data_IF_274442642522
#
_entry.id   IF_274442642522
#
_cell.length_a   1.000
_cell.length_b   1.000
_cell.length_c   1.000
_cell.angle_alpha   90.00
_cell.angle_beta   90.00
_cell.angle_gamma   90.00
#
_symmetry.space_group_name_H-M   'P 1'
#
loop_
_entity.id
_entity.type
_entity.pdbx_description
1 polymer ?
#
# COMPACT_ATOMS: atom_id res chain seq x y z
N UNK A 1 5.97 -15.84 60.28
CA UNK A 1 7.47 -16.35 59.94
C UNK A 1 7.54 -16.88 59.06
N UNK A 2 8.16 -16.01 57.90
CA UNK A 2 8.01 -16.94 56.77
C UNK A 2 8.82 -17.70 55.94
N UNK A 3 7.97 -18.35 55.45
CA UNK A 3 8.28 -19.95 55.20
C UNK A 3 9.04 -19.39 53.96
N UNK A 4 10.87 -19.52 53.29
CA UNK A 4 11.31 -19.29 51.93
C UNK A 4 11.18 -20.74 51.21
N UNK A 5 10.37 -20.54 50.30
CA UNK A 5 10.95 -21.78 49.08
C UNK A 5 11.05 -21.16 47.72
N UNK A 6 12.08 -21.52 47.41
CA UNK A 6 12.89 -20.99 46.04
C UNK A 6 11.94 -21.87 45.26
N UNK A 7 11.26 -21.39 43.75
CA UNK A 7 10.80 -22.33 43.19
C UNK A 7 11.60 -21.59 41.72
N UNK A 8 12.84 -22.02 41.94
CA UNK A 8 14.05 -22.99 40.14
C UNK A 8 12.71 -21.94 38.83
N UNK A 9 13.96 -20.77 38.45
CA UNK A 9 14.34 -20.44 37.38
C UNK A 9 14.19 -21.86 36.48
N UNK A 10 13.15 -22.58 35.69
CA UNK A 10 13.02 -23.08 34.15
C UNK A 10 11.38 -23.44 33.85
N UNK A 11 11.60 -22.29 32.85
CA UNK A 11 10.69 -22.41 31.51
C UNK A 11 10.34 -21.53 31.05
N UNK A 12 10.71 -21.26 30.01
CA UNK A 12 10.48 -20.40 28.75
C UNK A 12 11.40 -19.31 27.88
N UNK A 13 12.50 -19.84 27.65
CA UNK A 13 13.39 -19.25 27.13
C UNK A 13 13.77 -20.28 25.96
N UNK A 14 13.53 -19.98 24.28
CA UNK A 14 13.78 -20.14 23.19
C UNK A 14 13.03 -21.13 22.44
N UNK A 15 12.11 -20.65 21.64
CA UNK A 15 11.96 -21.03 20.24
C UNK A 15 13.20 -21.00 19.25
N UNK A 16 13.51 -22.48 19.13
CA UNK A 16 15.09 -23.12 18.91
C UNK A 16 15.20 -22.17 17.63
N UNK A 17 16.47 -21.92 17.53
CA UNK A 17 16.85 -20.90 15.77
C UNK A 17 16.29 -22.04 14.84
N UNK A 18 16.55 -23.58 14.85
CA UNK A 18 16.23 -24.55 14.26
C UNK A 18 14.29 -24.60 13.77
N UNK A 19 13.35 -23.99 14.76
CA UNK A 19 12.10 -24.09 14.50
C UNK A 19 12.08 -22.81 13.50
N UNK A 20 12.48 -21.52 14.17
CA UNK A 20 12.84 -20.34 13.23
C UNK A 20 12.91 -20.51 11.68
N UNK A 21 14.12 -21.05 11.61
CA UNK A 21 14.63 -21.57 10.38
C UNK A 21 13.65 -22.36 9.48
N UNK A 22 13.00 -23.40 10.05
CA UNK A 22 11.83 -24.46 9.40
C UNK A 22 10.60 -23.36 9.06
N UNK A 23 9.86 -22.56 10.01
CA UNK A 23 9.20 -21.87 9.79
C UNK A 23 9.63 -20.48 8.66
N UNK A 24 10.55 -20.33 8.93
CA UNK A 24 11.17 -19.33 7.64
C UNK A 24 11.36 -19.95 6.37
N UNK A 25 12.15 -21.21 6.15
CA UNK A 25 11.52 -22.63 4.98
C UNK A 25 10.12 -22.20 4.49
N UNK A 26 9.68 -22.72 5.59
CA UNK A 26 7.86 -22.78 5.08
C UNK A 26 7.22 -21.31 4.47
N UNK A 27 7.32 -20.46 5.33
CA UNK A 27 7.26 -19.14 4.79
C UNK A 27 8.37 -18.74 3.36
N UNK A 28 9.44 -19.06 3.07
CA UNK A 28 9.89 -18.60 1.66
C UNK A 28 9.71 -19.97 0.86
N UNK A 29 8.84 -21.00 0.85
CA UNK A 29 8.13 -21.73 0.19
C UNK A 29 6.95 -21.80 -0.43
N UNK A 30 6.14 -20.84 0.46
CA UNK A 30 4.73 -20.40 0.17
C UNK A 30 4.86 -19.31 -0.99
N UNK A 31 5.89 -18.66 -1.10
CA UNK A 31 6.17 -17.38 -1.84
C UNK A 31 6.78 -17.79 -3.48
N UNK A 32 6.74 -19.09 -3.23
CA UNK A 32 6.75 -19.18 -4.99
C UNK A 32 5.62 -19.90 -5.86
N UNK A 33 4.54 -19.54 -5.79
CA UNK A 33 3.69 -19.85 -7.06
C UNK A 33 3.52 -19.15 -7.93
N UNK A 34 3.43 -19.20 -9.26
CA UNK A 34 2.99 -18.54 -10.61
C UNK A 34 3.38 -16.98 -10.65
N UNK A 35 3.57 -16.56 -11.65
CA UNK A 35 3.77 -15.06 -12.01
C UNK A 35 2.51 -14.63 -12.81
N UNK A 36 2.20 -13.66 -12.20
CA UNK A 36 1.26 -12.60 -13.32
C UNK A 36 2.03 -11.45 -12.64
N UNK A 37 2.46 -10.25 -13.14
CA UNK A 37 2.28 -9.17 -12.72
C UNK A 37 1.44 -8.58 -11.77
N UNK A 38 0.60 -8.94 -10.77
CA UNK A 38 -0.19 -8.51 -10.08
C UNK A 38 -0.29 -6.71 -9.80
N UNK A 39 -1.27 -6.34 -10.72
CA UNK A 39 -1.67 -4.90 -10.62
C UNK A 39 -2.47 -4.47 -9.28
N UNK A 40 -1.99 -3.64 -7.93
CA UNK A 40 -2.56 -3.12 -6.90
C UNK A 40 -1.63 -3.87 -6.04
N UNK A 41 -0.86 -2.95 -5.05
CA UNK A 41 -0.53 -2.74 -3.70
C UNK A 41 -1.08 -1.67 -3.16
N UNK A 42 -0.65 -1.85 -1.78
CA UNK A 42 -1.72 -1.45 -1.00
C UNK A 42 -1.04 0.04 -0.94
N UNK A 43 -1.57 1.70 -0.57
CA UNK A 43 -1.07 2.21 -0.63
C UNK A 43 -0.41 2.76 1.28
N UNK A 44 0.47 3.61 1.37
CA UNK A 44 1.16 3.46 2.32
C UNK A 44 0.35 3.67 3.64
N UNK A 45 -0.78 4.45 3.47
CA UNK A 45 -1.47 5.15 4.54
C UNK A 45 -3.20 4.92 4.41
N UNK A 46 -3.67 3.65 3.38
CA UNK A 46 -4.73 3.81 2.81
C UNK A 46 -5.30 1.80 2.87
N UNK A 47 -5.99 1.22 3.59
CA UNK A 47 -6.51 0.15 3.35
C UNK A 47 -6.72 0.25 1.89
N UNK A 48 -6.43 0.65 0.94
CA UNK A 48 -7.54 0.07 -0.47
C UNK A 48 -5.47 0.40 -1.70
N UNK A 49 -5.90 0.34 -2.64
CA UNK A 49 -4.50 -0.17 -3.69
C UNK A 49 -4.14 0.83 -3.79
N UNK A 50 -3.06 1.31 -4.24
CA UNK A 50 -2.97 2.50 -4.73
C UNK A 50 -1.51 2.98 -5.30
N UNK A 51 -1.15 4.40 -5.19
CA UNK A 51 0.72 4.42 -5.74
C UNK A 51 1.11 4.67 -4.19
N UNK A 52 1.66 6.12 -3.71
CA UNK A 52 2.02 6.54 -2.73
C UNK A 52 1.25 6.46 -1.62
N UNK A 53 0.42 7.64 -1.75
CA UNK A 53 -0.64 8.09 -0.89
C UNK A 53 -1.61 8.09 -1.46
N UNK A 54 -1.76 8.26 -2.91
CA UNK A 54 -3.10 8.08 -3.67
C UNK A 54 -3.77 7.60 -4.25
N UNK A 55 -5.23 7.41 -4.52
CA UNK A 55 -5.39 6.12 -5.10
C UNK A 55 -5.38 6.08 -6.34
N UNK A 56 -5.68 4.91 -6.77
CA UNK A 56 -5.51 4.70 -8.20
C UNK A 56 -6.34 4.17 -9.17
N UNK A 57 -6.28 3.47 -10.35
CA UNK A 57 -7.13 2.85 -11.45
C UNK A 57 -7.40 1.33 -11.40
N UNK A 58 -6.68 0.79 -9.95
CA UNK A 58 -6.24 -0.22 -9.92
C UNK A 58 -6.98 -0.81 -8.84
N UNK A 59 -7.61 -2.50 -8.58
CA UNK A 59 -8.42 -2.97 -7.99
C UNK A 59 -7.94 -4.22 -7.11
N UNK A 60 -7.61 -5.02 -6.52
CA UNK A 60 -7.20 -5.65 -5.94
C UNK A 60 -8.22 -6.70 -6.17
N UNK A 61 -7.43 -8.02 -7.23
CA UNK A 61 -8.52 -9.18 -7.80
C UNK A 61 -9.06 -9.71 -6.88
N UNK A 62 -10.29 -10.12 -7.32
CA UNK A 62 -11.14 -11.21 -6.84
C UNK A 62 -10.58 -12.26 -6.04
N UNK A 63 -11.17 -12.60 -4.72
CA UNK A 63 -10.39 -13.70 -3.97
C UNK A 63 -9.14 -13.26 -3.41
N UNK A 64 -8.44 -12.13 -3.69
CA UNK A 64 -6.93 -12.17 -3.14
C UNK A 64 -6.81 -11.24 -2.08
N UNK A 65 -6.01 -11.26 -0.82
CA UNK A 65 -5.80 -10.56 0.11
C UNK A 65 -4.79 -10.09 0.14
N UNK A 66 -4.45 -8.60 -0.26
CA UNK A 66 -2.71 -8.19 0.12
C UNK A 66 -2.52 -7.45 1.26
N UNK A 67 -1.67 -8.25 2.05
CA UNK A 67 -1.47 -7.90 3.45
C UNK A 67 0.01 -6.75 3.13
N UNK A 68 0.35 -5.55 3.31
CA UNK A 68 1.46 -4.41 3.76
C UNK A 68 2.17 -4.06 5.08
N UNK A 69 3.38 -4.19 5.17
CA UNK A 69 3.53 -3.28 5.75
C UNK A 69 4.43 -2.06 5.38
N UNK A 70 4.34 -0.49 5.92
CA UNK A 70 4.42 0.54 5.27
C UNK A 70 5.11 0.89 6.38
N UNK A 71 6.81 1.74 6.37
CA UNK A 71 7.04 2.40 7.31
C UNK A 71 7.43 4.17 7.10
N UNK A 72 7.34 4.79 7.75
CA UNK A 72 7.50 6.56 7.15
C UNK A 72 8.49 7.02 8.07
N UNK A 73 9.90 6.84 7.77
CA UNK A 73 11.07 7.63 8.64
C UNK A 73 11.10 9.13 8.29
N UNK A 74 10.89 9.91 9.31
CA UNK A 74 11.56 11.51 9.29
C UNK A 74 13.23 11.44 9.27
N UNK A 75 13.54 12.27 7.92
CA UNK A 75 14.41 12.50 7.78
C UNK A 75 15.47 13.48 8.64
N UNK A 76 13.94 14.42 9.60
CA UNK A 76 14.59 15.23 10.74
C UNK A 76 13.70 15.34 11.49
N UNK A 77 13.37 14.53 12.30
CA UNK A 77 12.10 14.69 13.68
C UNK A 77 11.81 13.83 14.17
N UNK A 78 11.18 12.96 15.04
CA UNK A 78 10.65 12.26 16.28
C UNK A 78 9.67 11.44 16.07
N UNK A 79 8.86 11.10 14.94
CA UNK A 79 7.44 10.81 14.55
C UNK A 79 7.87 10.18 13.48
N UNK A 80 7.95 9.03 13.82
CA UNK A 80 7.59 7.79 12.40
C UNK A 80 5.73 7.38 12.30
N UNK A 81 5.91 7.08 11.19
CA UNK A 81 4.56 6.58 11.03
C UNK A 81 4.42 4.96 10.04
N UNK A 82 4.17 4.07 10.84
CA UNK A 82 4.39 2.41 10.09
C UNK A 82 2.68 2.37 10.39
N UNK A 83 2.19 1.24 9.39
CA UNK A 83 1.06 1.19 8.86
C UNK A 83 1.23 -0.66 8.37
N UNK A 84 0.51 -1.22 9.13
CA UNK A 84 -0.04 -3.10 8.84
C UNK A 84 -1.58 -2.67 8.54
N UNK A 85 -1.83 -3.05 6.81
CA UNK A 85 -2.86 -2.97 6.59
C UNK A 85 -3.61 -4.36 5.67
N UNK A 86 -4.41 -4.79 5.59
CA UNK A 86 -4.80 -5.91 4.70
C UNK A 86 -6.30 -5.29 3.82
N UNK A 87 -6.00 -5.71 2.59
CA UNK A 87 -7.36 -5.19 1.53
C UNK A 87 -7.42 -6.52 0.42
N UNK A 88 -8.77 -6.68 0.65
CA UNK A 88 -9.49 -7.93 -0.15
C UNK A 88 -9.89 -7.41 -1.49
N UNK A 89 -10.06 -8.08 -2.45
CA UNK A 89 -10.83 -8.14 -3.18
C UNK A 89 -12.16 -9.34 -3.28
N UNK A 90 -13.27 -8.30 -2.62
CA UNK A 90 -14.46 -9.09 -3.02
C UNK A 90 -15.05 -9.02 -4.57
N UNK A 91 -14.59 -8.46 -5.86
CA UNK A 91 -15.12 -8.88 -6.70
C UNK A 91 -13.53 -8.11 -7.94
N UNK A 92 -14.64 -8.18 -9.05
CA UNK A 92 -13.51 -7.40 -10.19
C UNK A 92 -13.64 -6.16 -10.03
N UNK A 93 -14.39 -5.54 -9.55
CA UNK A 93 -14.49 -3.49 -9.14
C UNK A 93 -14.78 -3.37 -7.83
N UNK A 94 -14.57 -4.48 -6.76
CA UNK A 94 -14.85 -3.74 -5.70
C UNK A 94 -13.62 -4.71 -4.36
N UNK A 95 -12.73 -3.40 -4.19
CA UNK A 95 -12.00 -3.62 -2.62
C UNK A 95 -12.50 -3.38 -1.46
N UNK A 96 -12.26 -3.59 -0.46
CA UNK A 96 -11.87 -3.11 1.02
C UNK A 96 -10.81 -3.75 1.42
N UNK A 97 -10.80 -2.88 2.49
CA UNK A 97 -9.63 -2.97 3.74
C UNK A 97 -9.66 -2.47 4.54
N UNK A 98 -9.01 -2.98 5.77
CA UNK A 98 -8.07 -1.89 7.07
C UNK A 98 -6.58 -1.85 7.25
N UNK A 99 -6.24 -0.56 7.81
CA UNK A 99 -5.08 -0.04 7.95
C UNK A 99 -4.42 -0.11 9.58
N UNK A 100 -4.14 -0.21 10.10
CA UNK A 100 -3.64 -0.02 11.68
C UNK A 100 -2.22 1.06 11.25
N UNK A 101 -2.95 2.04 11.53
CA UNK A 101 -1.69 3.21 11.72
C UNK A 101 -1.03 3.27 13.34
N UNK A 102 0.25 3.22 13.22
CA UNK A 102 0.84 3.45 14.70
C UNK A 102 1.99 4.62 14.47
N UNK A 103 1.63 5.85 14.82
CA UNK A 103 2.44 6.98 15.84
C UNK A 103 2.72 7.49 17.18
N UNK A 104 2.65 7.08 17.75
CA UNK A 104 2.57 7.35 19.33
C UNK A 104 1.31 6.33 20.13
N UNK A 105 0.39 6.32 19.40
CA UNK A 105 -1.08 6.35 19.19
C UNK A 105 -1.24 5.10 18.23
N UNK A 106 -2.19 4.40 18.26
CA UNK A 106 -2.46 3.41 17.40
C UNK A 106 -3.90 3.89 16.70
N UNK A 107 -4.17 3.89 15.60
CA UNK A 107 -5.62 4.49 14.62
C UNK A 107 -6.00 2.99 13.87
N UNK A 108 -7.24 2.77 13.23
CA UNK A 108 -7.65 1.93 12.26
C UNK A 108 -8.24 3.09 11.12
N UNK A 109 -8.17 2.53 9.99
CA UNK A 109 -8.58 2.85 8.31
C UNK A 109 -9.27 1.88 7.88
N UNK A 110 -10.64 2.15 7.67
CA UNK A 110 -11.33 1.09 7.09
C UNK A 110 -11.49 1.63 6.13
N UNK A 111 -11.35 0.98 4.69
CA UNK A 111 -12.05 1.85 3.69
C UNK A 111 -12.53 0.93 2.31
N UNK A 112 -13.08 1.58 1.05
CA UNK A 112 -13.57 0.43 0.22
C UNK A 112 -13.74 1.56 -1.08
N UNK A 113 -12.71 0.64 -2.31
CA UNK A 113 -13.05 1.39 -3.68
C UNK A 113 -13.58 0.29 -4.37
N UNK A 114 -14.45 0.91 -5.12
CA UNK A 114 -15.42 0.45 -6.14
C UNK A 114 -14.82 1.02 -7.51
N UNK A 115 -14.86 0.10 -8.63
CA UNK A 115 -14.95 0.82 -10.02
C UNK A 115 -16.15 0.74 -10.87
N UNK A 116 -16.53 1.77 -10.72
CA UNK A 116 -18.02 2.25 -11.64
C UNK A 116 -17.88 2.05 -13.18
N UNK A 117 -16.79 2.27 -13.56
CA UNK A 117 -16.58 2.35 -15.05
C UNK A 117 -15.04 1.54 -15.48
N UNK A 118 -15.36 0.57 -16.06
CA UNK A 118 -13.94 0.15 -16.57
C UNK A 118 -12.94 0.81 -17.78
N UNK A 119 -11.78 0.95 -17.63
CA UNK A 119 -10.98 1.43 -18.74
C UNK A 119 -11.00 0.69 -20.59
N UNK A 120 -11.43 1.23 -20.98
CA UNK A 120 -11.48 1.07 -22.12
C UNK A 120 -9.93 1.58 -23.17
N UNK A 121 -9.88 1.37 -24.73
CA UNK A 121 -9.02 2.44 -25.24
C UNK A 121 -9.64 3.44 -25.60
N UNK A 122 -11.00 3.97 -25.43
CA UNK A 122 -11.32 5.64 -25.32
C UNK A 122 -11.92 5.99 -24.26
N UNK A 123 -11.74 5.25 -23.36
CA UNK A 123 -12.15 5.68 -22.05
C UNK A 123 -11.45 5.52 -20.96
N UNK A 124 -11.12 6.17 -20.10
CA UNK A 124 -10.34 6.42 -18.39
C UNK A 124 -11.11 5.18 -17.68
N UNK A 125 -10.90 4.64 -16.88
CA UNK A 125 -11.30 3.91 -15.77
C UNK A 125 -12.21 5.16 -14.84
N UNK A 126 -13.17 4.85 -13.85
CA UNK A 126 -13.79 5.76 -12.94
C UNK A 126 -13.66 4.68 -11.66
N UNK A 127 -13.12 5.26 -10.62
CA UNK A 127 -13.27 4.67 -9.44
C UNK A 127 -13.92 5.46 -8.52
N UNK A 128 -14.88 5.03 -7.57
CA UNK A 128 -14.82 5.80 -6.52
C UNK A 128 -14.63 5.24 -4.93
N UNK A 129 -14.28 6.12 -4.00
CA UNK A 129 -14.10 5.13 -2.01
C UNK A 129 -14.53 6.04 -1.74
N UNK A 130 -14.62 5.26 -0.14
CA UNK A 130 -14.96 5.92 1.13
C UNK A 130 -13.79 5.02 1.81
N UNK A 131 -13.20 6.21 3.13
CA UNK A 131 -11.94 5.60 3.61
C UNK A 131 -12.96 6.20 5.45
N UNK A 132 -12.74 5.55 5.97
CA UNK A 132 -12.83 6.28 7.49
C UNK A 132 -11.98 5.51 8.38
N UNK A 133 -11.14 6.82 9.20
CA UNK A 133 -10.12 6.50 10.16
C UNK A 133 -10.86 6.07 11.56
N UNK A 134 -11.16 4.77 12.00
CA UNK A 134 -11.33 4.67 13.75
C UNK A 134 -10.42 5.17 14.38
N UNK A 135 -9.68 6.22 15.04
CA UNK A 135 -8.54 6.12 15.88
C UNK A 135 -8.73 7.50 16.85
N UNK A 136 -8.29 8.21 17.51
CA UNK A 136 -7.54 9.47 18.15
C UNK A 136 -6.56 10.51 17.11
N UNK A 137 -5.92 9.79 15.98
CA UNK A 137 -5.83 10.69 15.09
C UNK A 137 -6.61 11.79 14.64
N UNK A 138 -6.17 13.16 15.25
CA UNK A 138 -6.54 14.57 14.82
C UNK A 138 -5.99 15.40 13.67
N UNK A 139 -5.19 14.43 13.31
CA UNK A 139 -4.20 14.79 11.66
C UNK A 139 -4.93 14.88 10.28
N UNK A 140 -6.09 13.75 10.61
CA UNK A 140 -6.98 13.69 9.26
C UNK A 140 -8.32 14.19 9.54
N UNK A 141 -8.87 15.41 8.91
CA UNK A 141 -9.77 16.33 9.56
C UNK A 141 -10.94 16.12 8.80
N UNK A 142 -11.59 15.20 8.15
CA UNK A 142 -12.99 14.80 7.57
C UNK A 142 -12.94 13.53 7.43
N UNK A 143 -13.66 12.66 8.36
CA UNK A 143 -14.01 11.18 8.49
C UNK A 143 -15.49 11.07 8.68
N UNK A 144 -16.29 10.34 8.00
CA UNK A 144 -15.53 9.22 6.56
C UNK A 144 -15.47 10.40 5.67
N UNK A 145 -14.35 10.21 4.73
CA UNK A 145 -13.35 10.71 3.64
C UNK A 145 -13.86 9.96 2.10
N UNK A 146 -13.98 10.77 1.39
CA UNK A 146 -14.37 9.65 -0.10
C UNK A 146 -13.76 10.40 -1.31
N UNK A 147 -13.33 9.50 -2.01
CA UNK A 147 -12.68 10.37 -3.25
C UNK A 147 -13.12 9.73 -4.78
N UNK A 148 -13.27 10.22 -6.08
CA UNK A 148 -13.48 9.94 -6.81
C UNK A 148 -12.00 10.01 -7.73
N UNK A 149 -11.85 8.95 -8.36
CA UNK A 149 -10.40 8.92 -9.55
C UNK A 149 -10.61 8.28 -11.04
N UNK A 150 -10.17 9.18 -11.63
CA UNK A 150 -10.08 8.66 -13.40
C UNK A 150 -8.61 8.36 -13.49
N UNK A 151 -8.46 6.64 -13.89
CA UNK A 151 -7.08 6.45 -14.57
C UNK A 151 -7.33 5.61 -15.54
N UNK A 152 -6.35 6.09 -16.72
CA UNK A 152 -5.83 5.23 -18.03
C UNK A 152 -4.42 5.23 -18.17
N UNK A 153 -3.99 4.20 -18.95
CA UNK A 153 -3.20 3.35 -19.45
C UNK A 153 -2.77 4.51 -20.51
N UNK A 154 -1.73 5.21 -20.00
CA UNK A 154 -1.25 6.24 -21.90
C UNK A 154 -0.09 5.91 -22.70
N UNK A 155 0.44 4.83 -22.24
CA UNK A 155 1.37 4.31 -23.19
C UNK A 155 0.44 2.84 -23.80
N UNK A 156 1.01 2.59 -25.11
CA UNK A 156 0.93 1.18 -25.35
C UNK A 156 2.36 0.96 -25.02
N UNK A 157 2.58 -0.70 -24.89
CA UNK A 157 3.68 -1.45 -24.52
C UNK A 157 5.09 -0.73 -25.95
N UNK A 158 6.34 -0.05 -24.98
CA UNK A 158 6.94 0.81 -26.12
C UNK A 158 8.33 -0.13 -25.73
N UNK A 159 9.29 -0.61 -26.78
CA UNK A 159 9.79 -1.34 -26.46
C UNK A 159 11.58 -0.70 -26.43
N UNK A 160 11.53 0.59 -26.48
CA UNK A 160 12.57 1.57 -26.71
C UNK A 160 13.34 2.38 -26.00
N UNK A 161 12.71 2.18 -24.77
CA UNK A 161 13.74 2.80 -23.38
C UNK A 161 14.50 1.62 -22.69
N UNK A 162 14.57 0.56 -22.80
CA UNK A 162 15.52 -0.16 -22.13
C UNK A 162 15.98 -1.67 -22.71
N UNK A 163 15.44 -1.52 -24.11
CA UNK A 163 15.92 -3.23 -25.00
C UNK A 163 14.93 -4.15 -24.28
N UNK A 164 14.39 -3.98 -23.14
CA UNK A 164 13.45 -4.86 -22.49
C UNK A 164 11.61 -3.84 -22.78
N UNK A 165 10.87 -4.82 -22.75
CA UNK A 165 9.14 -4.37 -23.32
C UNK A 165 8.85 -3.29 -22.00
N UNK A 166 9.13 -2.14 -22.41
CA UNK A 166 8.60 -1.33 -21.38
C UNK A 166 6.92 -1.23 -21.52
N UNK A 167 6.48 -1.61 -20.04
CA UNK A 167 5.06 -1.62 -19.83
C UNK A 167 4.43 -0.54 -19.47
N UNK A 168 3.09 -0.72 -19.47
CA UNK A 168 1.81 0.93 -19.06
C UNK A 168 2.55 1.91 -18.22
N UNK A 169 2.63 3.44 -18.87
CA UNK A 169 2.78 4.31 -17.67
C UNK A 169 1.18 4.29 -17.57
N UNK A 170 0.83 3.97 -16.65
CA UNK A 170 -0.54 5.19 -15.50
C UNK A 170 -0.69 6.13 -15.27
N UNK A 171 -1.60 7.19 -15.75
CA UNK A 171 -1.62 7.92 -15.11
C UNK A 171 -3.29 8.18 -14.23
N UNK A 172 -3.72 8.80 -12.80
CA UNK A 172 -4.42 8.88 -12.44
C UNK A 172 -4.86 10.01 -11.92
N UNK A 173 -5.80 11.23 -11.86
CA UNK A 173 -6.56 12.00 -11.54
C UNK A 173 -7.59 11.95 -10.90
N UNK A 174 -8.08 12.78 -9.51
CA UNK A 174 -9.05 12.58 -8.84
C UNK A 174 -9.13 13.61 -8.03
N UNK A 175 -10.14 13.35 -7.60
CA UNK A 175 -10.46 14.35 -6.29
C UNK A 175 -11.42 14.01 -4.70
N UNK A 176 -11.07 14.31 -3.50
CA UNK A 176 -12.10 13.72 -2.80
C UNK A 176 -12.11 14.60 -1.30
N UNK A 177 -12.14 14.00 -0.11
CA UNK A 177 -12.08 14.70 0.96
C UNK A 177 -11.44 14.35 1.90
N UNK A 178 -11.22 14.69 2.93
CA UNK A 178 -9.71 14.01 3.95
C UNK A 178 -8.60 14.31 3.52
N UNK A 179 -8.25 12.76 3.39
CA UNK A 179 -6.89 13.18 3.05
C UNK A 179 -6.64 13.71 1.86
N UNK A 180 -7.64 13.70 1.29
CA UNK A 180 -7.63 13.82 -0.32
C UNK A 180 -8.35 15.25 -0.71
N UNK A 181 -8.62 15.67 0.33
CA UNK A 181 -8.96 17.33 0.11
C UNK A 181 -8.61 18.42 -1.09
N UNK A 182 -8.90 18.35 -2.23
CA UNK A 182 -8.60 18.72 -3.60
C UNK A 182 -8.47 18.17 -3.82
N UNK A 183 -7.76 18.41 -5.45
CA UNK A 183 -7.25 17.71 -6.95
C UNK A 183 -6.02 16.84 -6.06
N UNK A 184 -6.06 15.46 -6.54
CA UNK A 184 -4.59 14.54 -6.59
C UNK A 184 -4.38 14.28 -7.89
N UNK A 185 -3.05 13.63 -8.10
CA UNK A 185 -3.00 13.53 -9.42
C UNK A 185 -1.39 12.21 -9.09
N UNK A 186 -1.68 11.42 -9.87
CA UNK A 186 -0.28 10.43 -9.69
C UNK A 186 0.14 9.47 -10.91
N UNK A 187 1.30 8.52 -11.19
CA UNK A 187 1.87 8.28 -12.34
C UNK A 187 2.38 6.87 -11.35
N UNK A 188 2.19 5.87 -12.35
CA UNK A 188 2.71 4.48 -12.59
C UNK A 188 3.20 4.75 -13.87
N UNK A 189 5.02 4.01 -13.61
CA UNK A 189 5.10 3.91 -15.00
C UNK A 189 6.47 2.67 -14.44
N UNK A 190 5.85 1.49 -15.14
CA UNK A 190 6.55 0.23 -15.30
C UNK A 190 7.96 0.19 -16.19
N UNK A 191 8.57 0.72 -15.78
CA UNK A 191 9.99 0.83 -16.82
C UNK A 191 10.60 -0.58 -17.01
N UNK A 192 10.61 -1.80 -16.08
CA UNK A 192 11.00 -2.83 -16.39
C UNK A 192 10.20 -4.28 -16.03
N UNK A 193 10.61 -5.09 -16.24
CA UNK A 193 9.31 -6.21 -16.09
C UNK A 193 8.98 -6.22 -14.33
N UNK A 194 9.69 -5.69 -13.62
CA UNK A 194 9.64 -6.10 -12.13
C UNK A 194 10.08 -4.43 -11.61
N UNK A 195 9.67 -3.47 -12.03
CA UNK A 195 10.15 -2.31 -11.57
C UNK A 195 9.66 -1.29 -11.95
N UNK A 196 8.30 -0.61 -11.07
CA UNK A 196 7.72 0.93 -11.41
C UNK A 196 8.58 2.01 -10.68
N UNK A 197 8.16 3.27 -11.83
CA UNK A 197 8.40 4.39 -11.11
C UNK A 197 7.15 5.03 -10.31
N UNK A 198 6.62 5.35 -9.77
CA UNK A 198 5.93 6.02 -8.89
C UNK A 198 6.20 7.65 -8.31
N UNK A 199 5.12 8.74 -8.85
CA UNK A 199 5.03 9.96 -8.49
C UNK A 199 3.52 10.17 -8.42
N UNK A 200 3.42 11.38 -7.24
CA UNK A 200 1.76 11.84 -6.77
C UNK A 200 2.40 13.49 -6.44
N UNK A 201 1.00 13.99 -6.88
CA UNK A 201 0.95 15.29 -6.07
C UNK A 201 -0.57 14.70 -5.18
N UNK A 202 -0.29 15.09 -4.27
CA UNK A 202 -1.90 15.14 -3.02
C UNK A 202 -2.18 16.78 -3.06
N UNK A 203 -2.80 16.96 -3.33
CA UNK A 203 -3.44 18.54 -2.97
C UNK A 203 -4.20 18.42 -1.34
N UNK A 204 -4.29 17.73 -0.44
CA UNK A 204 -5.14 17.29 0.64
C UNK A 204 -4.16 17.47 1.70
N UNK A 205 -4.50 17.32 2.95
CA UNK A 205 -3.36 17.69 3.87
C UNK A 205 -3.36 15.85 4.69
N UNK A 206 -2.00 15.82 4.70
CA UNK A 206 -1.32 14.21 5.72
C UNK A 206 -0.47 14.98 6.21
N UNK A 207 -0.31 14.69 7.72
CA UNK A 207 0.55 14.70 8.55
C UNK A 207 0.81 16.69 8.96
N UNK A 208 0.27 17.13 8.76
CA UNK A 208 0.46 19.01 8.96
C UNK A 208 1.51 19.18 7.37
N UNK A 209 1.06 18.47 6.43
CA UNK A 209 1.94 18.65 5.11
C UNK A 209 0.81 19.37 3.95
N UNK A 210 0.83 20.05 3.26
CA UNK A 210 -0.37 20.36 2.05
C UNK A 210 0.51 20.56 0.81
N UNK A 211 -0.22 19.71 0.00
CA UNK A 211 -0.26 19.54 -1.47
C UNK A 211 1.58 18.99 -1.85
N UNK A 212 1.56 17.80 -1.13
CA UNK A 212 2.50 16.97 -1.09
C UNK A 212 2.61 16.45 -2.56
N UNK A 213 4.48 16.33 -2.94
CA UNK A 213 4.62 15.83 -3.82
C UNK A 213 5.39 14.92 -3.41
N UNK A 214 5.02 13.23 -3.99
CA UNK A 214 5.97 12.15 -3.42
C UNK A 214 6.64 12.00 -4.84
N UNK A 215 7.75 11.22 -4.96
CA UNK A 215 8.18 10.43 -5.72
C UNK A 215 8.66 9.06 -5.28
N UNK A 216 8.92 7.93 -5.93
CA UNK A 216 9.01 6.62 -5.23
C UNK A 216 9.55 5.03 -6.25
N UNK A 217 9.45 3.89 -5.99
CA UNK A 217 10.26 2.90 -6.86
C UNK A 217 8.98 1.84 -6.42
N UNK A 218 8.59 0.90 -7.20
CA UNK A 218 8.09 -0.41 -6.85
C UNK A 218 8.78 -1.32 -7.45
N UNK A 219 9.53 -2.37 -6.96
CA UNK A 219 10.42 -3.80 -7.14
C UNK A 219 9.44 -4.70 -6.54
N UNK A 220 8.95 -6.14 -8.06
CA UNK A 220 8.01 -6.80 -7.90
C UNK A 220 9.39 -7.89 -7.52
N UNK A 221 9.58 -8.44 -6.17
CA UNK A 221 10.60 -9.35 -5.83
C UNK A 221 10.24 -10.47 -6.56
N UNK A 222 8.81 -10.88 -6.28
CA UNK A 222 8.35 -12.55 -6.67
C UNK A 222 7.54 -11.44 -7.26
N UNK A 223 5.91 -12.39 -7.87
CA UNK A 223 4.70 -12.65 -7.91
C UNK A 223 4.14 -12.02 -7.16
N UNK A 224 3.92 -12.36 -6.06
CA UNK A 224 3.14 -12.60 -4.68
C UNK A 224 3.96 -11.14 -4.10
N UNK A 225 5.42 -10.97 -3.46
CA UNK A 225 5.65 -9.93 -2.96
C UNK A 225 6.10 -8.85 -3.81
N UNK A 226 6.02 -7.11 -3.15
CA UNK A 226 6.49 -6.15 -3.30
C UNK A 226 7.19 -5.54 -2.66
N UNK A 227 8.33 -4.97 -2.76
CA UNK A 227 8.95 -3.84 -1.91
C UNK A 227 8.89 -2.20 -2.65
N UNK A 228 8.70 -1.58 -2.14
CA UNK A 228 8.81 -0.15 -2.15
C UNK A 228 9.35 0.89 -1.97
N UNK A 229 10.03 1.63 -2.13
CA UNK A 229 10.60 2.70 -1.51
C UNK A 229 9.99 4.07 -1.83
N UNK A 230 9.51 5.19 -0.96
CA UNK A 230 9.33 6.43 -1.52
C UNK A 230 9.98 7.95 -0.65
N UNK A 231 9.99 8.76 -1.35
CA UNK A 231 10.46 10.32 -0.92
C UNK A 231 9.04 10.91 -0.91
N UNK A 232 8.68 10.93 0.36
CA UNK A 232 7.38 11.52 0.65
C UNK A 232 7.73 13.39 0.85
N UNK A 233 6.78 14.18 0.74
CA UNK A 233 7.06 15.27 0.72
C UNK A 233 8.33 15.63 0.28
N UNK A 234 9.54 15.24 -0.36
CA UNK A 234 10.55 15.60 0.08
C UNK A 234 11.35 15.75 1.24
N UNK A 235 10.73 15.20 2.15
CA UNK A 235 11.37 15.37 3.88
C UNK A 235 11.46 14.03 4.42
N UNK A 236 10.69 13.12 4.22
CA UNK A 236 10.42 11.45 4.60
C UNK A 236 10.72 11.13 3.45
N UNK A 237 11.28 9.48 4.17
CA UNK A 237 11.84 8.32 3.13
C UNK A 237 10.72 7.55 3.61
N UNK A 238 10.71 6.80 3.24
CA UNK A 238 9.37 5.88 2.97
C UNK A 238 9.50 4.35 2.65
N UNK A 239 9.40 3.17 3.44
CA UNK A 239 9.55 2.03 2.75
C UNK A 239 8.35 1.23 3.13
N UNK A 240 8.22 -0.22 2.48
CA UNK A 240 7.54 -0.78 2.58
C UNK A 240 7.34 -2.37 2.09
N UNK A 241 6.43 -3.37 2.52
CA UNK A 241 6.59 -4.69 1.43
C UNK A 241 5.43 -4.48 1.33
N UNK A 242 4.58 -5.57 0.37
CA UNK A 242 3.43 -5.94 -0.10
C UNK A 242 3.04 -7.29 -0.56
N UNK A 243 2.38 -8.50 0.70
CA UNK A 243 2.56 -9.75 0.32
C UNK A 243 1.12 -10.26 -0.57
N UNK A 244 1.22 -10.74 -1.38
CA UNK A 244 -0.52 -11.85 -2.00
C UNK A 244 -0.48 -12.82 -1.49
N UNK A 245 -2.09 -13.06 -1.56
CA UNK A 245 -2.69 -14.18 -0.65
C UNK A 245 -3.82 -14.74 -1.72
N UNK A 246 -3.81 -15.34 -2.89
CA UNK A 246 -5.36 -15.82 -3.54
C UNK A 246 -5.47 -17.09 -2.98
N UNK A 247 -6.95 -16.66 -2.75
CA UNK A 247 -7.94 -17.77 -2.15
C UNK A 247 -9.04 -18.78 -3.58
N UNK A 248 -8.65 -19.84 -3.72
CA UNK A 248 -9.58 -20.75 -3.97
C UNK A 248 -10.99 -20.82 -4.08
#
# INVERSE_FOLDING_TARGET
MLYTASISEKENAGVGKEQIMRYLILVVTILLIAAVPVLGASSFLGGFSGNIYTPDGIIVPEKTLELSYHDTLKLFGNTDVSALSGVYGFGTNLEAGISFLHNSDSDAVISAKYRVINETADSPAVLVGVFDLAGTANWINDNPGFFIVLSKNITSFASEVTNQPSKPLRLSIGAGSGIFNNLFAGFDWTIERNLSLMAEINGGRIADQTNIVNAGLRWAATPDLRVDAAYVGFKQFAFGANYRIAFR
#
